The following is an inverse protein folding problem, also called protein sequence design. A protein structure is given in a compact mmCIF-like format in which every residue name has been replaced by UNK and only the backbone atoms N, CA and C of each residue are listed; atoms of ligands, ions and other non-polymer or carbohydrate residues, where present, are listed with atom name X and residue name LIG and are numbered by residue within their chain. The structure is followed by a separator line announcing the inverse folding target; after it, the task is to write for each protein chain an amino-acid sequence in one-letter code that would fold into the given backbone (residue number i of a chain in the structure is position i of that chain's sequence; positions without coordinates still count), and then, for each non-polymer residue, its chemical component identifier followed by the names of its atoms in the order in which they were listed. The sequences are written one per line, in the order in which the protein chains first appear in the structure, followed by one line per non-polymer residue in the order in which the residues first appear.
data_IF_506899720026
#
_entry.id   IF_506899720026
#
_cell.length_a   1.000
_cell.length_b   1.000
_cell.length_c   1.000
_cell.angle_alpha   90.00
_cell.angle_beta   90.00
_cell.angle_gamma   90.00
#
_symmetry.space_group_name_H-M   'P 1'
#
loop_
_entity.id
_entity.type
_entity.pdbx_description
1 polymer ?
#
# COMPACT_ATOMS: atom_id res chain seq x y z
N UNK A 1 -9.91 41.39 19.18
CA UNK A 1 -10.54 40.33 19.75
C UNK A 1 -10.62 39.12 18.55
N UNK A 2 -10.01 37.89 18.43
CA UNK A 2 -9.40 37.07 17.18
C UNK A 2 -10.74 36.55 17.02
N UNK A 3 -11.32 36.65 15.19
CA UNK A 3 -12.58 35.83 14.72
C UNK A 3 -11.81 35.14 13.75
N UNK A 4 -11.46 34.01 13.99
CA UNK A 4 -10.55 33.12 13.20
C UNK A 4 -11.57 31.72 11.86
N UNK A 5 -10.67 31.50 11.05
CA UNK A 5 -11.42 31.08 9.83
C UNK A 5 -11.60 29.88 10.12
N UNK A 6 -12.33 29.12 9.68
CA UNK A 6 -13.38 28.03 9.14
C UNK A 6 -12.74 27.61 8.21
N UNK A 7 -12.10 26.83 7.91
CA UNK A 7 -11.37 26.14 6.49
C UNK A 7 -12.47 24.47 7.23
N UNK A 8 -13.45 25.01 5.76
CA UNK A 8 -13.97 23.35 5.88
C UNK A 8 -13.09 22.62 4.57
N UNK A 9 -12.62 21.59 5.12
CA UNK A 9 -11.68 20.29 4.07
C UNK A 9 -13.23 19.33 3.84
N UNK A 10 -13.78 19.46 2.54
CA UNK A 10 -14.62 18.71 2.24
C UNK A 10 -14.12 17.29 1.44
N UNK A 11 -14.12 16.06 2.33
CA UNK A 11 -13.56 15.04 2.12
C UNK A 11 -14.28 14.62 0.90
N UNK A 12 -13.30 14.57 -0.64
CA UNK A 12 -13.92 13.89 -1.28
C UNK A 12 -13.54 12.34 -1.54
N UNK A 13 -14.97 11.62 -1.27
CA UNK A 13 -14.70 10.01 -1.23
C UNK A 13 -15.17 9.64 -1.97
N UNK A 14 -14.05 9.28 -3.54
CA UNK A 14 -14.15 8.60 -4.96
C UNK A 14 -14.55 7.49 -4.34
N UNK A 15 -15.78 6.67 -4.21
CA UNK A 15 -15.78 5.63 -4.35
C UNK A 15 -15.68 4.80 -5.83
N UNK A 16 -14.44 3.78 -6.03
CA UNK A 16 -13.95 3.51 -7.05
C UNK A 16 -14.26 2.19 -6.73
N UNK A 17 -15.88 1.41 -7.65
CA UNK A 17 -15.97 0.29 -7.55
C UNK A 17 -15.19 -0.60 -8.29
N UNK A 18 -14.69 -1.55 -7.42
CA UNK A 18 -13.93 -2.66 -8.14
C UNK A 18 -14.25 -3.93 -8.49
N UNK A 19 -13.89 -4.89 -9.58
CA UNK A 19 -14.58 -5.76 -9.81
C UNK A 19 -14.45 -6.49 -9.56
N UNK A 20 -15.24 -7.35 -8.66
CA UNK A 20 -15.06 -8.81 -7.99
C UNK A 20 -15.07 -9.33 -8.97
N UNK A 21 -13.71 -9.81 -9.48
CA UNK A 21 -13.34 -10.90 -10.30
C UNK A 21 -12.47 -11.89 -9.20
N UNK A 22 -13.30 -13.31 -9.98
CA UNK A 22 -13.15 -14.75 -9.07
C UNK A 22 -11.72 -14.91 -8.85
N UNK A 23 -11.77 -15.18 -7.33
CA UNK A 23 -11.23 -16.14 -6.91
C UNK A 23 -10.31 -17.36 -7.76
N UNK A 24 -8.84 -17.49 -8.12
CA UNK A 24 -8.59 -18.29 -8.78
C UNK A 24 -6.75 -18.54 -8.17
N UNK A 25 -7.09 -18.38 -7.09
CA UNK A 25 -5.47 -18.60 -6.52
C UNK A 25 -5.09 -18.11 -5.21
N UNK A 26 -4.73 -19.14 -4.67
CA UNK A 26 -3.96 -18.81 -3.05
C UNK A 26 -3.22 -18.02 -2.68
N UNK A 27 -2.68 -17.52 -1.99
CA UNK A 27 -1.81 -16.68 -1.50
C UNK A 27 -0.48 -17.43 -1.39
N UNK A 28 0.58 -17.08 -1.90
CA UNK A 28 2.08 -18.11 -1.97
C UNK A 28 2.85 -16.81 -1.17
N UNK A 29 4.08 -17.45 -0.26
CA UNK A 29 5.03 -16.58 -0.43
C UNK A 29 6.17 -16.09 -1.21
N UNK A 30 6.17 -15.24 -1.43
CA UNK A 30 7.90 -14.70 -2.53
C UNK A 30 8.84 -14.62 -1.44
N UNK A 31 10.18 -14.62 -2.26
CA UNK A 31 11.42 -13.73 -1.86
C UNK A 31 11.42 -12.49 -2.37
N UNK A 32 10.98 -12.14 -0.47
CA UNK A 32 10.95 -10.50 -0.38
C UNK A 32 12.52 -10.00 -0.43
N UNK A 33 13.46 -10.75 -0.51
CA UNK A 33 15.13 -9.87 -0.59
C UNK A 33 15.30 -9.85 -1.91
N UNK A 34 14.57 -10.21 -2.69
CA UNK A 34 14.86 -9.50 -4.46
C UNK A 34 14.78 -8.21 -4.57
N UNK A 35 15.65 -7.59 -5.17
CA UNK A 35 15.39 -6.29 -4.86
C UNK A 35 14.16 -5.45 -6.19
N UNK A 36 13.76 -6.74 -6.90
CA UNK A 36 12.22 -5.39 -7.21
C UNK A 36 11.48 -6.33 -6.36
N UNK A 37 11.06 -6.91 -5.50
CA UNK A 37 10.22 -7.08 -4.28
C UNK A 37 10.11 -5.96 -3.20
N UNK A 38 11.75 -5.99 -2.90
CA UNK A 38 11.84 -4.66 -1.92
C UNK A 38 11.31 -3.35 -2.60
N UNK A 39 11.57 -3.06 -4.11
CA UNK A 39 10.94 -1.76 -4.26
C UNK A 39 9.67 -1.46 -4.23
N UNK A 40 8.53 -2.83 -4.32
CA UNK A 40 7.18 -2.87 -4.10
C UNK A 40 7.01 -2.34 -2.77
N UNK A 41 7.94 -2.46 -1.65
CA UNK A 41 7.94 -2.11 -0.32
C UNK A 41 8.22 -0.57 -0.23
N UNK A 42 8.89 0.09 -1.02
CA UNK A 42 9.35 1.17 -1.04
C UNK A 42 8.10 2.13 -1.50
N UNK A 43 7.56 1.87 -2.77
CA UNK A 43 6.60 2.26 -3.61
C UNK A 43 5.72 2.50 -2.95
N UNK A 44 5.66 1.23 -2.01
CA UNK A 44 3.88 1.47 -1.57
C UNK A 44 3.88 2.21 0.00
N UNK A 45 4.96 2.54 0.57
CA UNK A 45 5.51 3.30 1.53
C UNK A 45 5.08 4.70 1.11
N UNK A 46 5.57 5.21 -0.32
CA UNK A 46 5.50 6.72 -1.06
C UNK A 46 4.47 6.71 -1.46
N UNK A 47 3.50 5.73 -2.36
CA UNK A 47 2.58 6.32 -3.10
C UNK A 47 1.43 6.12 -1.36
N UNK A 48 1.39 5.67 -0.31
CA UNK A 48 0.69 5.71 0.71
C UNK A 48 1.18 7.55 1.50
N UNK A 49 2.15 8.10 1.09
CA UNK A 49 2.54 9.01 2.07
C UNK A 49 2.15 9.85 1.15
N UNK A 50 2.53 10.04 -0.24
CA UNK A 50 1.58 11.22 -1.22
C UNK A 50 0.00 11.04 -1.32
N UNK A 51 -0.49 10.18 -0.61
CA UNK A 51 -1.91 9.94 -0.94
C UNK A 51 -2.34 10.65 0.89
N UNK A 52 -1.53 10.41 2.01
CA UNK A 52 -2.21 10.67 3.30
C UNK A 52 -1.06 11.76 3.94
N UNK A 53 -0.37 12.72 3.48
CA UNK A 53 0.71 13.29 4.30
C UNK A 53 0.99 13.01 4.94
N UNK A 54 1.19 11.73 6.07
CA UNK A 54 1.76 11.37 7.31
C UNK A 54 2.91 10.89 7.77
N UNK A 55 3.15 11.06 7.08
CA UNK A 55 5.70 11.62 6.92
C UNK A 55 5.99 9.85 7.06
N UNK A 56 5.15 8.50 7.20
CA UNK A 56 5.89 7.18 7.43
C UNK A 56 6.88 7.39 6.75
N UNK A 57 7.87 6.35 7.16
CA UNK A 57 9.33 6.30 5.89
C UNK A 57 9.58 5.08 5.84
N UNK A 58 9.69 4.67 4.89
CA UNK A 58 10.16 2.86 4.64
C UNK A 58 11.45 3.04 5.38
N UNK A 59 11.98 1.46 5.86
CA UNK A 59 12.62 0.81 6.37
C UNK A 59 13.43 -0.30 5.34
N UNK A 60 12.65 -1.79 5.78
CA UNK A 60 12.47 -2.53 4.51
C UNK A 60 10.86 -3.02 4.59
N UNK A 61 11.65 -3.89 3.43
CA UNK A 61 10.33 -5.37 3.03
C UNK A 61 10.99 -6.46 4.27
N UNK A 62 9.66 -6.55 5.25
CA UNK A 62 10.13 -8.15 5.84
C UNK A 62 9.05 -9.62 5.55
N UNK A 63 7.97 -8.99 4.57
CA UNK A 63 7.23 -10.20 4.14
C UNK A 63 6.65 -10.02 2.62
N UNK A 64 6.40 -11.16 1.94
CA UNK A 64 5.85 -10.85 0.64
C UNK A 64 5.11 -12.26 0.90
N UNK A 65 3.44 -11.64 -0.01
CA UNK A 65 2.96 -13.02 -0.62
C UNK A 65 2.43 -12.42 -2.04
N UNK A 66 2.26 -13.53 -3.02
CA UNK A 66 1.12 -12.85 -3.86
C UNK A 66 0.40 -14.22 -4.13
N UNK A 67 -0.60 -13.58 -5.32
CA UNK A 67 -2.06 -13.82 -5.71
C UNK A 67 -1.91 -13.65 -6.94
N UNK A 68 -2.37 -15.22 -8.08
CA UNK A 68 -2.94 -14.61 -9.35
C UNK A 68 -4.53 -14.44 -9.20
N UNK A 69 -5.30 -13.10 -9.41
CA UNK A 69 -6.11 -14.05 -9.80
C UNK A 69 -7.25 -12.65 -11.01
N UNK A 70 -7.31 -13.52 -11.89
CA UNK A 70 -7.80 -13.95 -13.47
C UNK A 70 -6.44 -12.67 -14.14
N UNK A 71 -6.24 -11.83 -14.38
CA UNK A 71 -5.20 -11.07 -15.12
C UNK A 71 -4.66 -10.20 -14.43
N UNK A 72 -4.76 -10.70 -12.87
CA UNK A 72 -3.89 -8.85 -12.27
C UNK A 72 -2.94 -10.16 -11.12
N UNK A 73 -2.10 -9.77 -11.20
CA UNK A 73 -1.19 -10.06 -9.61
C UNK A 73 -1.16 -9.31 -8.97
N UNK A 74 -1.83 -9.91 -7.94
CA UNK A 74 -1.64 -8.94 -6.03
C UNK A 74 -0.60 -9.35 -5.72
N UNK A 75 -0.11 -8.53 -4.91
CA UNK A 75 1.08 -8.60 -3.62
C UNK A 75 0.36 -8.04 -2.10
N UNK A 76 0.48 -9.01 -1.33
CA UNK A 76 0.43 -8.60 0.30
C UNK A 76 1.83 -8.61 0.55
N UNK A 77 2.52 -7.04 1.65
CA UNK A 77 3.54 -7.26 2.05
C UNK A 77 3.18 -6.78 3.14
N UNK A 78 4.50 -7.29 3.83
CA UNK A 78 4.65 -6.37 5.43
C UNK A 78 5.92 -5.72 5.27
N UNK A 79 5.69 -4.42 5.72
CA UNK A 79 6.80 -3.69 5.71
C UNK A 79 6.90 -3.27 7.00
N UNK A 80 8.09 -2.85 7.40
CA UNK A 80 8.59 -1.84 8.79
C UNK A 80 9.01 -0.68 7.90
N UNK A 81 8.88 0.04 8.86
CA UNK A 81 9.14 1.17 8.55
C UNK A 81 9.12 2.43 9.87
N UNK A 82 9.42 3.68 9.72
CA UNK A 82 9.57 4.67 10.91
C UNK A 82 7.85 5.46 10.91
N UNK A 83 7.14 5.03 12.10
CA UNK A 83 5.72 6.21 12.01
C UNK A 83 6.22 7.56 12.07
N UNK A 84 4.69 8.32 11.67
CA UNK A 84 4.96 9.85 11.53
C UNK A 84 5.83 10.54 12.98
N UNK A 85 5.74 9.44 14.36
CA UNK A 85 7.10 9.95 15.40
C UNK A 85 7.96 9.45 15.33
N UNK A 86 8.86 8.94 13.94
CA UNK A 86 9.91 8.15 14.18
C UNK A 86 9.91 7.04 14.90
N UNK A 87 8.93 6.28 15.51
CA UNK A 87 9.53 5.05 16.16
C UNK A 87 9.02 3.75 14.92
N UNK A 88 9.72 2.68 14.78
CA UNK A 88 10.05 1.39 14.65
C UNK A 88 8.16 0.95 14.52
N UNK A 89 7.61 0.94 13.21
CA UNK A 89 6.08 0.45 13.15
C UNK A 89 6.15 -0.48 12.06
N UNK A 90 5.32 -1.30 12.05
CA UNK A 90 5.06 -2.38 10.87
C UNK A 90 3.79 -2.09 10.30
N UNK A 91 3.42 -2.28 9.21
CA UNK A 91 2.24 -2.03 8.10
C UNK A 91 2.05 -3.09 7.41
N UNK A 92 1.12 -3.57 6.75
CA UNK A 92 0.03 -4.34 5.96
C UNK A 92 0.01 -3.29 4.42
N UNK A 93 0.56 -3.86 3.48
CA UNK A 93 0.02 -3.13 2.00
C UNK A 93 -0.24 -3.73 1.40
N UNK A 94 -1.47 -4.06 0.48
CA UNK A 94 -2.18 -4.75 -0.40
C UNK A 94 -1.92 -3.95 -1.41
N UNK A 95 -1.16 -4.38 -2.84
CA UNK A 95 -1.43 -3.76 -4.25
C UNK A 95 -1.28 -4.26 -5.23
N UNK A 96 -1.70 -4.15 -6.50
CA UNK A 96 -1.91 -4.59 -7.52
C UNK A 96 -1.05 -4.41 -8.84
N UNK A 97 -1.19 -5.16 -10.08
CA UNK A 97 -0.90 -5.08 -11.40
C UNK A 97 -1.39 -5.98 -11.98
N UNK A 98 -1.63 -5.59 -13.26
CA UNK A 98 -2.07 -6.09 -14.63
C UNK A 98 -0.84 -6.96 -15.32
N UNK A 99 -0.93 -8.04 -15.80
CA UNK A 99 0.18 -8.13 -16.94
C UNK A 99 0.49 -7.42 -18.06
N UNK A 100 -0.45 -7.22 -18.75
CA UNK A 100 0.09 -5.84 -19.78
C UNK A 100 -0.16 -4.38 -19.26
N UNK A 101 -0.34 -4.14 -17.92
CA UNK A 101 0.28 -2.34 -17.89
C UNK A 101 1.27 -2.60 -16.80
N UNK A 102 2.44 -2.10 -16.85
CA UNK A 102 3.22 -1.90 -16.04
C UNK A 102 3.03 -0.75 -14.86
N UNK A 103 1.58 -0.76 -15.16
CA UNK A 103 0.89 0.54 -13.93
C UNK A 103 0.49 -0.44 -12.45
N UNK A 104 1.55 -0.01 -12.05
CA UNK A 104 0.66 -0.66 -10.29
C UNK A 104 -0.16 0.07 -9.32
N UNK A 105 -1.11 -0.05 -8.53
CA UNK A 105 -2.32 0.32 -7.93
C UNK A 105 -2.20 -0.07 -6.83
N UNK A 106 -1.90 0.94 -5.53
CA UNK A 106 -1.74 0.52 -4.26
C UNK A 106 -3.17 0.53 -3.28
N UNK A 107 -3.69 -0.49 -2.93
CA UNK A 107 -5.24 -0.98 -2.63
C UNK A 107 -5.66 -0.78 -1.13
N UNK A 108 -4.33 -1.00 -0.76
CA UNK A 108 -4.63 -0.69 0.82
C UNK A 108 -3.32 -0.85 1.65
N UNK A 109 -3.33 0.61 2.73
CA UNK A 109 -2.16 0.62 3.44
C UNK A 109 -2.51 0.47 4.76
N UNK A 110 -2.31 -0.29 5.96
CA UNK A 110 -2.66 -0.29 6.98
C UNK A 110 -1.55 -0.37 8.40
N UNK A 111 -1.82 -0.53 9.70
CA UNK A 111 -0.99 -0.98 10.41
C UNK A 111 -0.99 -2.41 10.40
N UNK A 112 0.40 -3.23 10.67
CA UNK A 112 0.29 -4.45 10.81
C UNK A 112 -0.27 -5.04 11.64
N UNK A 113 -1.15 -5.68 12.51
CA UNK A 113 -1.31 -6.54 14.32
C UNK A 113 -0.49 -7.71 13.99
#
# INVERSE_FOLDING_TARGET
MRTGLLFVIAVIAISVATPTMADLGDWYPINFNNPEIQEFGRWTVAEHVKQASDGIKFNKLVSAKQKLAGLAVYFDLIIDAWNSDGKDAKYEAVLHQRDWMDKRTLMSFKPAN
#
